data_IF_099646175210
#
_entry.id   IF_099646175210
#
_cell.length_a   1.000
_cell.length_b   1.000
_cell.length_c   1.000
_cell.angle_alpha   90.00
_cell.angle_beta   90.00
_cell.angle_gamma   90.00
#
_symmetry.space_group_name_H-M   'P 1'
#
loop_
_entity.id
_entity.type
_entity.pdbx_description
1 polymer ?
#
# COMPACT_ATOMS: atom_id res chain seq x y z
N UNK A 1 10.54 16.32 25.59
CA UNK A 1 10.51 14.71 25.15
C UNK A 1 9.48 15.74 23.99
N UNK A 2 9.74 15.07 22.66
CA UNK A 2 8.76 15.35 21.17
C UNK A 2 7.44 14.77 21.04
N UNK A 3 6.33 15.39 20.55
CA UNK A 3 5.34 14.59 20.19
C UNK A 3 5.18 14.19 18.66
N UNK A 4 4.53 13.42 18.31
CA UNK A 4 4.54 13.26 16.75
C UNK A 4 3.38 13.28 16.52
N UNK A 5 3.52 13.15 15.16
CA UNK A 5 2.00 12.86 14.38
C UNK A 5 2.12 11.95 12.97
N UNK A 6 1.76 10.35 12.87
CA UNK A 6 1.47 9.93 11.96
C UNK A 6 0.50 10.00 11.06
N UNK A 7 0.93 10.28 9.68
CA UNK A 7 -0.32 10.65 8.93
C UNK A 7 0.10 9.10 7.60
N UNK A 8 -0.89 8.67 7.06
CA UNK A 8 -1.10 7.92 5.83
C UNK A 8 -2.57 8.15 4.84
N UNK A 9 -1.72 8.33 3.85
CA UNK A 9 -2.80 7.80 2.36
C UNK A 9 -2.36 7.37 1.78
N UNK A 10 -3.17 6.25 1.01
CA UNK A 10 -3.11 4.59 -0.11
C UNK A 10 -2.68 5.90 -1.31
N UNK A 11 -2.78 6.93 -2.14
CA UNK A 11 -2.56 7.26 -3.22
C UNK A 11 -2.15 9.03 -2.80
N UNK A 12 -1.18 9.84 -4.01
CA UNK A 12 -0.94 11.40 -3.79
C UNK A 12 -2.26 11.89 -4.37
N UNK A 13 -2.88 11.60 -4.78
CA UNK A 13 -4.71 12.39 -5.42
C UNK A 13 -5.52 12.02 -4.17
N UNK A 14 -5.22 11.56 -2.66
CA UNK A 14 -6.14 11.86 -1.41
C UNK A 14 -5.51 12.89 -1.26
N UNK A 15 -6.84 13.90 -1.04
CA UNK A 15 -6.19 15.33 -0.01
C UNK A 15 -5.75 14.46 1.17
N UNK A 16 -4.32 14.90 1.19
CA UNK A 16 -3.19 15.22 2.75
C UNK A 16 -4.03 16.66 3.13
N UNK A 17 -4.37 17.18 2.70
CA UNK A 17 -4.66 18.46 3.28
C UNK A 17 -6.05 18.45 4.30
N UNK A 18 -7.00 17.25 4.70
CA UNK A 18 -7.72 16.92 5.60
C UNK A 18 -7.17 16.32 6.73
N UNK A 19 -6.13 15.99 7.01
CA UNK A 19 -4.98 15.31 7.69
C UNK A 19 -3.99 16.27 8.61
N UNK A 20 -3.39 16.99 7.55
CA UNK A 20 -2.98 18.27 8.03
C UNK A 20 -3.73 19.37 8.36
N UNK A 21 -4.97 19.95 8.48
CA UNK A 21 -5.68 20.35 9.08
C UNK A 21 -5.49 20.40 11.04
N UNK A 22 -5.85 19.28 10.77
CA UNK A 22 -5.33 18.33 12.30
C UNK A 22 -4.07 18.54 12.98
N UNK A 23 -2.82 19.02 12.26
CA UNK A 23 -1.54 19.20 12.60
C UNK A 23 -1.58 20.19 13.95
N UNK A 24 -0.58 19.86 15.08
CA UNK A 24 -0.65 20.86 16.07
C UNK A 24 0.90 20.93 15.30
N UNK A 25 1.18 22.26 15.84
CA UNK A 25 2.14 23.50 15.53
C UNK A 25 3.57 22.78 16.35
N UNK A 26 3.69 21.75 17.50
CA UNK A 26 4.25 21.26 18.15
C UNK A 26 4.56 19.85 17.98
N UNK A 27 4.13 19.07 16.82
CA UNK A 27 4.38 17.69 16.62
C UNK A 27 5.24 17.94 14.66
N UNK A 28 6.29 17.01 15.37
CA UNK A 28 6.85 15.79 14.16
C UNK A 28 5.99 15.04 13.04
N UNK A 29 6.32 15.78 11.95
CA UNK A 29 5.16 14.94 10.85
C UNK A 29 6.04 13.86 10.43
N UNK A 30 5.04 12.66 10.28
CA UNK A 30 5.28 11.23 9.93
C UNK A 30 4.53 11.00 8.67
N UNK A 31 4.59 11.23 7.19
CA UNK A 31 3.97 11.10 5.91
C UNK A 31 4.10 9.73 5.37
N UNK A 32 3.58 8.93 5.29
CA UNK A 32 3.07 8.05 4.43
C UNK A 32 2.33 8.04 3.18
N UNK A 33 3.10 7.75 2.06
CA UNK A 33 1.72 8.10 0.67
C UNK A 33 1.98 6.15 0.32
N UNK A 34 1.61 5.32 1.00
CA UNK A 34 1.51 3.73 0.90
C UNK A 34 0.29 3.04 1.54
N UNK A 35 -0.16 2.29 0.27
CA UNK A 35 -1.10 1.20 1.08
C UNK A 35 -1.15 0.62 2.13
N UNK A 36 -2.53 1.01 2.94
CA UNK A 36 -3.17 0.06 4.02
C UNK A 36 -2.47 -1.48 4.39
N UNK A 37 -2.39 -1.99 3.29
CA UNK A 37 -2.05 -3.36 3.25
C UNK A 37 -0.38 -3.48 3.59
N UNK A 38 0.38 -2.65 3.95
CA UNK A 38 2.08 -2.69 4.22
C UNK A 38 1.19 -2.30 5.72
N UNK A 39 2.38 -3.53 5.97
CA UNK A 39 2.19 -3.32 7.92
C UNK A 39 3.20 -2.23 8.37
N UNK A 40 2.73 -1.40 9.52
CA UNK A 40 3.19 -0.38 10.09
C UNK A 40 4.81 -0.33 10.02
N UNK A 41 5.78 -1.26 10.78
CA UNK A 41 7.15 -1.28 11.07
C UNK A 41 7.82 -1.70 8.95
N UNK A 42 7.20 -1.91 8.65
CA UNK A 42 7.25 -1.88 6.83
C UNK A 42 7.87 -0.74 6.19
N UNK A 43 6.41 0.40 6.78
CA UNK A 43 6.55 1.58 5.88
C UNK A 43 7.59 2.75 6.42
N UNK A 44 8.27 3.20 5.35
CA UNK A 44 9.56 4.32 5.15
C UNK A 44 9.36 5.17 6.53
N UNK A 45 8.43 5.97 6.99
CA UNK A 45 7.82 6.85 7.96
C UNK A 45 7.60 6.34 9.08
N UNK A 46 6.83 4.89 8.96
CA UNK A 46 6.87 4.28 10.35
C UNK A 46 7.77 3.46 10.66
N UNK A 47 8.95 2.94 10.15
CA UNK A 47 10.52 2.85 10.63
C UNK A 47 11.08 4.17 11.33
N UNK A 48 10.84 5.43 10.63
CA UNK A 48 11.65 6.44 11.11
C UNK A 48 10.91 7.19 12.39
N UNK A 49 9.77 6.80 12.42
CA UNK A 49 9.30 6.98 13.64
C UNK A 49 9.09 6.22 14.92
N UNK A 50 9.39 4.56 14.51
CA UNK A 50 10.16 3.49 15.79
C UNK A 50 11.50 3.86 16.00
N UNK A 51 12.06 4.47 15.11
CA UNK A 51 13.77 4.71 15.39
C UNK A 51 13.82 5.59 16.34
N UNK A 52 13.02 7.52 16.15
CA UNK A 52 13.12 8.16 16.87
C UNK A 52 12.53 7.93 18.59
N UNK A 53 11.53 6.76 18.47
CA UNK A 53 10.76 6.32 19.77
C UNK A 53 11.98 5.86 20.68
N UNK A 54 12.74 4.68 19.87
CA UNK A 54 13.48 4.02 20.01
C UNK A 54 14.69 4.30 20.49
N UNK A 55 15.34 5.70 19.98
CA UNK A 55 16.07 6.68 20.66
C UNK A 55 16.02 7.95 21.88
N UNK A 56 14.08 7.39 22.00
CA UNK A 56 14.26 8.39 23.41
C UNK A 56 13.28 9.80 23.01
N UNK A 57 13.16 10.28 21.79
CA UNK A 57 13.24 11.51 20.99
C UNK A 57 11.89 11.90 21.16
N UNK A 58 11.11 11.04 21.38
CA UNK A 58 9.30 10.92 20.92
C UNK A 58 8.38 9.87 22.11
N UNK A 59 7.75 10.44 22.73
CA UNK A 59 7.29 9.90 23.91
C UNK A 59 5.46 9.74 23.56
N UNK A 60 4.98 10.86 22.60
CA UNK A 60 3.53 10.92 22.29
C UNK A 60 3.39 10.68 20.61
N UNK A 61 2.62 9.99 20.04
CA UNK A 61 1.98 9.70 19.01
C UNK A 61 0.52 10.22 18.60
N UNK A 62 0.24 10.50 17.96
CA UNK A 62 -1.22 11.06 17.49
C UNK A 62 -1.53 10.45 16.02
N UNK A 63 -2.57 9.98 16.13
CA UNK A 63 -3.37 9.65 14.42
C UNK A 63 -4.80 9.85 14.77
N UNK A 64 -4.89 10.03 12.85
CA UNK A 64 -6.32 10.68 12.81
C UNK A 64 -7.08 9.37 12.67
N UNK A 65 -6.67 8.32 12.72
CA UNK A 65 -8.02 7.23 13.14
C UNK A 65 -7.02 5.86 13.22
N UNK A 66 -7.60 4.76 13.41
CA UNK A 66 -6.76 3.08 13.74
C UNK A 66 -6.46 2.47 12.78
N UNK A 67 -7.20 2.54 11.84
CA UNK A 67 -6.40 2.01 10.30
C UNK A 67 -5.60 3.02 10.00
N UNK A 68 -4.62 4.00 9.90
CA UNK A 68 -3.10 4.10 10.04
C UNK A 68 -2.07 3.37 10.58
N UNK A 69 -2.40 2.75 11.94
CA UNK A 69 -1.50 2.02 12.75
C UNK A 69 -1.35 0.35 11.59
N UNK A 70 -2.22 0.15 10.86
CA UNK A 70 -2.10 -1.51 10.75
C UNK A 70 -2.54 -1.85 9.37
N UNK A 71 -2.63 -2.34 9.05
CA UNK A 71 -3.31 -3.33 7.67
C UNK A 71 -4.07 -3.98 8.53
N UNK A 72 -3.91 -5.02 9.50
CA UNK A 72 -5.27 -5.35 10.15
C UNK A 72 -5.48 -5.45 11.67
N UNK A 73 -6.04 -5.94 12.32
CA UNK A 73 -6.19 -5.66 13.61
C UNK A 73 -4.91 -6.41 14.44
N UNK A 74 -4.30 -7.31 14.50
CA UNK A 74 -3.01 -7.69 14.38
C UNK A 74 -1.74 -6.71 14.70
N UNK A 75 -1.92 -6.58 13.46
CA UNK A 75 -0.95 -5.52 13.01
C UNK A 75 -0.93 -4.32 14.10
N UNK A 76 -2.03 -3.70 14.44
CA UNK A 76 -2.41 -2.31 15.25
C UNK A 76 -2.07 -2.65 16.53
N UNK A 77 -2.49 -4.11 16.91
CA UNK A 77 -2.21 -4.65 18.47
C UNK A 77 -0.88 -4.62 19.34
N UNK A 78 -0.07 -4.89 17.79
CA UNK A 78 0.98 -5.51 17.92
C UNK A 78 2.06 -3.61 18.35
N UNK A 79 1.61 -2.71 16.84
CA UNK A 79 2.26 -1.49 16.89
C UNK A 79 1.66 -0.93 18.15
N UNK A 80 0.42 -0.99 18.97
CA UNK A 80 0.28 -1.18 20.46
C UNK A 80 0.84 -0.84 21.28
N UNK A 81 0.89 -2.34 21.28
CA UNK A 81 1.82 -3.02 22.33
C UNK A 81 3.25 -2.72 22.23
N UNK A 82 3.67 -2.19 21.01
CA UNK A 82 5.20 -1.52 21.11
C UNK A 82 4.99 -0.11 21.82
N UNK A 83 4.21 0.72 21.29
CA UNK A 83 4.01 1.71 22.25
C UNK A 83 4.17 1.41 23.23
N UNK A 84 3.09 0.59 24.14
CA UNK A 84 2.99 0.88 25.11
C UNK A 84 4.41 0.65 26.26
N UNK A 85 5.01 -0.26 25.03
CA UNK A 85 6.29 -1.23 25.88
C UNK A 85 7.66 -0.01 25.91
N UNK A 86 7.11 0.72 25.37
CA UNK A 86 8.32 2.22 24.75
C UNK A 86 7.95 3.41 25.77
N UNK A 87 6.90 3.10 26.74
CA UNK A 87 5.74 3.82 27.35
C UNK A 87 5.44 5.18 26.19
N UNK A 88 4.69 4.67 25.44
CA UNK A 88 4.71 6.11 24.49
C UNK A 88 3.45 6.09 24.22
N UNK A 89 2.69 7.30 24.39
CA UNK A 89 1.33 7.58 24.43
C UNK A 89 0.68 7.73 23.05
N UNK A 90 0.00 6.52 22.67
CA UNK A 90 -0.75 6.41 21.35
C UNK A 90 -2.20 7.82 21.65
N UNK A 91 -2.26 8.78 20.37
CA UNK A 91 -3.90 9.15 20.42
C UNK A 91 -4.35 8.95 19.29
N UNK A 92 -6.01 8.69 19.13
CA UNK A 92 -6.14 8.57 18.27
C UNK A 92 -7.90 9.48 18.12
N UNK A 93 -7.36 10.27 17.24
CA UNK A 93 -8.07 11.98 17.52
C UNK A 93 -9.71 11.60 17.07
N UNK A 94 -9.85 10.60 16.03
CA UNK A 94 -11.51 10.31 15.73
C UNK A 94 -12.51 9.63 16.78
N UNK A 95 -11.26 8.92 18.00
CA UNK A 95 -11.91 8.72 18.95
C UNK A 95 -12.37 9.15 20.05
N UNK A 96 -11.07 10.24 20.43
CA UNK A 96 -10.50 10.81 21.54
C UNK A 96 -10.14 10.59 22.69
N UNK A 97 -9.29 9.39 22.70
CA UNK A 97 -8.80 8.73 23.40
C UNK A 97 -7.44 7.98 23.27
N UNK A 98 -7.08 8.16 24.46
CA UNK A 98 -5.28 7.71 24.77
C UNK A 98 -4.97 6.20 25.53
N UNK A 99 -4.00 5.93 24.57
CA UNK A 99 -3.68 4.41 25.17
C UNK A 99 -3.36 4.01 26.59
N UNK A 100 -3.00 5.50 26.86
CA UNK A 100 -2.31 5.31 28.57
C UNK A 100 -3.03 6.52 29.28
N UNK A 101 -2.99 6.28 30.65
CA UNK A 101 -3.83 7.19 31.66
C UNK A 101 -2.93 6.64 32.93
N UNK A 102 -2.77 8.09 33.61
CA UNK A 102 -1.76 8.15 34.42
C UNK A 102 -0.44 7.59 34.16
N UNK A 103 -0.15 7.13 33.40
CA UNK A 103 1.21 6.86 33.46
C UNK A 103 1.15 4.90 33.30
N UNK A 104 -0.33 4.49 33.26
CA UNK A 104 -0.83 3.10 32.97
C UNK A 104 -1.70 2.70 31.65
N UNK A 105 -1.75 1.64 30.71
CA UNK A 105 -2.60 1.27 30.32
C UNK A 105 -3.95 1.49 29.74
N UNK A 106 -4.63 2.37 29.36
CA UNK A 106 -5.95 2.55 29.20
C UNK A 106 -6.76 1.31 28.84
N UNK A 107 -7.13 0.33 29.76
CA UNK A 107 -8.11 -0.42 29.16
C UNK A 107 -9.23 -0.62 28.38
N UNK A 108 -9.83 0.60 28.61
CA UNK A 108 -10.94 0.90 27.77
C UNK A 108 -10.73 1.36 26.42
N UNK A 109 -9.53 1.56 26.00
CA UNK A 109 -8.88 2.06 24.58
C UNK A 109 -8.64 0.68 24.19
N UNK A 110 -7.88 -0.39 25.16
CA UNK A 110 -7.59 -1.80 24.60
C UNK A 110 -8.70 -2.01 23.92
N UNK A 111 -9.89 -1.87 24.67
CA UNK A 111 -11.11 -2.58 24.47
C UNK A 111 -11.97 -2.36 23.36
N UNK A 112 -11.63 -1.19 22.82
CA UNK A 112 -12.48 0.08 21.96
C UNK A 112 -11.42 -0.46 20.19
N UNK A 113 -10.33 -0.76 20.77
CA UNK A 113 -9.55 -1.03 19.55
C UNK A 113 -9.92 -2.90 19.11
N UNK A 114 -10.19 -3.26 20.37
CA UNK A 114 -10.10 -4.48 19.87
C UNK A 114 -11.93 -4.50 18.96
N UNK A 115 -12.76 -3.91 19.94
CA UNK A 115 -14.03 -4.36 19.24
C UNK A 115 -14.20 -3.78 17.98
N UNK A 116 -13.33 -2.88 17.15
CA UNK A 116 -13.37 -1.64 16.20
C UNK A 116 -12.84 -2.69 15.37
N UNK A 117 -11.68 -3.39 15.17
CA UNK A 117 -10.83 -3.87 14.86
C UNK A 117 -11.39 -5.64 14.22
N UNK A 118 -12.57 -6.43 15.16
CA UNK A 118 -13.42 -7.41 14.59
C UNK A 118 -14.58 -7.01 14.01
N UNK A 119 -14.86 -5.78 14.26
CA UNK A 119 -15.96 -5.19 13.25
C UNK A 119 -15.33 -4.77 11.92
N UNK A 120 -14.21 -4.36 11.62
CA UNK A 120 -13.41 -4.09 10.23
C UNK A 120 -13.45 -4.78 10.01
N UNK A 121 -12.66 -6.34 10.11
CA UNK A 121 -12.73 -7.48 9.47
C UNK A 121 -13.66 -7.98 9.35
N UNK A 122 -14.87 -8.47 9.84
CA UNK A 122 -16.25 -8.78 9.68
C UNK A 122 -16.87 -8.11 8.31
N UNK A 123 -16.84 -6.79 8.43
CA UNK A 123 -17.32 -5.88 7.15
C UNK A 123 -16.22 -6.22 5.86
N UNK A 124 -15.01 -6.52 6.07
CA UNK A 124 -14.43 -6.85 4.73
C UNK A 124 -14.80 -8.33 4.34
N UNK A 125 -15.02 -8.90 5.13
CA UNK A 125 -15.32 -10.53 4.89
C UNK A 125 -17.05 -10.51 4.29
N UNK A 126 -17.63 -9.97 5.26
CA UNK A 126 -19.19 -9.72 4.40
C UNK A 126 -19.15 -9.28 2.77
N UNK A 127 -18.14 -7.99 2.92
CA UNK A 127 -17.82 -7.21 1.60
C UNK A 127 -17.11 -8.38 0.19
N UNK A 128 -16.56 -9.19 0.63
CA UNK A 128 -15.62 -10.41 0.13
C UNK A 128 -16.84 -11.70 -0.85
N UNK A 129 -17.69 -11.90 0.52
CA UNK A 129 -18.35 -12.92 0.05
C UNK A 129 -19.69 -12.23 -0.48
N UNK A 130 -20.14 -11.24 -0.25
CA UNK A 130 -21.03 -10.08 -1.82
C UNK A 130 -20.50 -10.57 -2.91
N UNK A 131 -18.97 -10.17 -2.91
CA UNK A 131 -18.06 -9.98 -3.97
C UNK A 131 -17.96 -11.61 -4.86
N UNK A 132 -17.53 -12.37 -4.35
CA UNK A 132 -18.29 -14.11 -4.82
C UNK A 132 -19.35 -14.03 -5.01
N UNK A 133 -20.56 -13.79 -4.69
CA UNK A 133 -21.68 -14.00 -5.01
C UNK A 133 -21.46 -13.30 -5.82
N UNK A 134 -21.65 -12.36 -6.21
CA UNK A 134 -21.90 -11.45 -7.60
C UNK A 134 -20.95 -12.04 -8.85
N UNK A 135 -19.84 -12.64 -8.43
CA UNK A 135 -18.83 -13.03 -9.63
C UNK A 135 -19.83 -14.55 -10.03
N UNK A 136 -20.13 -15.52 -8.81
CA UNK A 136 -21.15 -16.42 -9.60
C UNK A 136 -22.31 -15.89 -10.54
N UNK A 137 -22.85 -15.10 -9.63
CA UNK A 137 -23.79 -14.77 -10.56
C UNK A 137 -23.59 -14.21 -12.01
N UNK A 138 -22.39 -13.37 -12.01
CA UNK A 138 -21.87 -12.67 -13.66
C UNK A 138 -21.81 -14.03 -14.03
N UNK A 139 -20.95 -14.91 -13.72
CA UNK A 139 -20.44 -16.23 -14.45
C UNK A 139 -21.34 -16.93 -14.94
N UNK A 140 -22.52 -16.95 -14.20
CA UNK A 140 -23.90 -17.85 -14.80
C UNK A 140 -24.40 -17.42 -15.49
N UNK A 141 -24.24 -15.84 -15.93
CA UNK A 141 -25.27 -15.33 -16.59
C UNK A 141 -24.33 -15.05 -18.04
N UNK A 142 -22.87 -16.15 -18.06
CA UNK A 142 -21.73 -15.36 -19.05
C UNK A 142 -21.43 -14.11 -19.32
N UNK A 143 -21.74 -13.26 -18.34
CA UNK A 143 -20.88 -12.07 -18.36
C UNK A 143 -19.38 -11.78 -18.51
N UNK A 144 -19.02 -12.91 -18.15
CA UNK A 144 -17.50 -12.99 -17.95
C UNK A 144 -16.78 -13.37 -19.61
N UNK A 145 -17.09 -13.01 -20.49
CA UNK A 145 -16.86 -13.80 -22.09
C UNK A 145 -14.99 -13.89 -22.25
N UNK A 146 -14.41 -13.46 -21.04
CA UNK A 146 -12.86 -13.47 -21.40
C UNK A 146 -11.89 -12.32 -22.30
N UNK A 147 -11.12 -12.59 -23.06
CA UNK A 147 -10.33 -11.83 -24.34
C UNK A 147 -11.10 -12.45 -25.20
N UNK A 148 -11.38 -11.56 -26.05
CA UNK A 148 -12.19 -12.40 -27.14
C UNK A 148 -11.23 -12.90 -28.09
N UNK A 149 -11.20 -14.22 -28.39
CA UNK A 149 -10.38 -14.97 -29.64
C UNK A 149 -10.21 -14.31 -30.82
N UNK A 150 -8.68 -13.83 -30.79
CA UNK A 150 -8.73 -13.23 -32.32
C UNK A 150 -8.16 -11.83 -31.95
N UNK A 151 -8.46 -11.08 -30.34
CA UNK A 151 -8.40 -9.36 -29.92
C UNK A 151 -6.91 -9.83 -29.97
N UNK A 152 -5.95 -10.16 -30.63
CA UNK A 152 -4.62 -9.56 -30.71
C UNK A 152 -4.04 -7.97 -31.05
N UNK A 153 -3.74 -7.33 -30.60
CA UNK A 153 -3.05 -6.44 -30.98
C UNK A 153 -2.55 -6.35 -32.33
N UNK A 154 -2.93 -5.48 -33.40
CA UNK A 154 -2.00 -5.31 -34.79
C UNK A 154 -0.24 -5.59 -34.72
N UNK A 155 0.31 -6.13 -35.47
CA UNK A 155 1.47 -6.05 -35.06
C UNK A 155 2.13 -5.26 -35.38
N UNK A 156 1.84 -3.62 -36.22
CA UNK A 156 2.20 -2.25 -36.28
C UNK A 156 1.98 -1.68 -34.50
N UNK A 157 0.98 -1.74 -34.11
CA UNK A 157 0.45 -1.62 -32.87
C UNK A 157 1.64 -2.14 -31.56
N UNK A 158 1.72 -3.40 -31.86
CA UNK A 158 2.86 -3.72 -31.00
C UNK A 158 4.59 -3.67 -31.29
N UNK A 159 4.86 -3.08 -32.46
CA UNK A 159 5.76 -2.75 -32.78
C UNK A 159 5.90 -0.91 -32.41
N UNK A 160 4.93 -0.54 -32.74
CA UNK A 160 4.69 0.92 -32.08
C UNK A 160 5.19 0.53 -30.31
N UNK A 161 4.51 -0.15 -29.59
CA UNK A 161 4.42 -0.09 -28.20
C UNK A 161 5.83 -0.75 -27.64
N UNK A 162 6.17 -0.96 -28.46
CA UNK A 162 7.98 -1.39 -28.44
C UNK A 162 8.84 -0.95 -29.54
N UNK A 163 8.66 0.12 -29.51
CA UNK A 163 9.56 0.76 -30.64
C UNK A 163 11.16 1.03 -29.90
N UNK A 164 11.22 1.17 -28.57
CA UNK A 164 12.99 0.95 -28.02
C UNK A 164 13.42 -0.38 -28.73
N UNK A 165 13.01 -1.38 -28.20
CA UNK A 165 13.13 -2.72 -28.78
C UNK A 165 13.53 -2.80 -30.38
N UNK A 166 12.64 -2.44 -30.86
CA UNK A 166 13.05 -2.22 -32.65
C UNK A 166 13.69 -1.32 -32.81
N UNK A 167 14.27 -0.30 -32.35
CA UNK A 167 15.34 0.46 -32.65
C UNK A 167 16.68 0.12 -32.19
N UNK A 168 16.56 -0.44 -31.06
CA UNK A 168 18.03 -1.64 -30.68
C UNK A 168 18.40 -2.63 -31.72
N UNK A 169 17.23 -3.35 -32.13
CA UNK A 169 17.62 -4.48 -33.07
C UNK A 169 17.95 -3.46 -34.35
N UNK A 170 17.56 -2.69 -34.88
CA UNK A 170 17.85 -2.59 -36.18
C UNK A 170 19.62 -1.38 -35.83
N UNK A 171 19.75 -1.10 -34.83
CA UNK A 171 21.30 -0.54 -34.43
C UNK A 171 21.93 -1.88 -34.14
N UNK A 172 21.55 -2.81 -34.04
CA UNK A 172 22.77 -3.79 -33.29
C UNK A 172 22.12 -5.62 -33.91
N UNK A 173 22.10 -5.98 -35.39
CA UNK A 173 21.02 -6.91 -35.89
C UNK A 173 21.66 -8.22 -35.45
N UNK A 174 22.74 -8.56 -35.00
CA UNK A 174 23.98 -9.23 -34.74
C UNK A 174 24.20 -9.69 -32.97
N UNK A 175 23.08 -8.58 -32.09
CA UNK A 175 23.08 -9.12 -30.84
C UNK A 175 22.14 -10.14 -30.27
N UNK A 176 22.88 -11.10 -29.67
CA UNK A 176 21.54 -12.36 -29.14
C UNK A 176 20.58 -11.69 -28.26
N UNK A 177 19.53 -12.36 -28.56
CA UNK A 177 17.95 -12.53 -27.83
C UNK A 177 18.12 -11.54 -26.57
N UNK A 178 19.18 -12.73 -25.30
CA UNK A 178 19.46 -12.03 -24.22
C UNK A 178 20.43 -10.49 -23.81
N UNK A 179 20.87 -10.70 -24.90
CA UNK A 179 21.73 -9.09 -24.94
C UNK A 179 20.55 -7.77 -24.98
N UNK A 180 20.00 -8.20 -26.17
CA UNK A 180 18.94 -7.13 -26.45
C UNK A 180 17.90 -7.21 -25.05
N UNK A 181 17.29 -8.26 -24.33
CA UNK A 181 16.30 -8.06 -23.61
C UNK A 181 16.78 -7.17 -22.20
N UNK A 182 18.63 -7.56 -22.12
CA UNK A 182 18.49 -7.00 -21.05
C UNK A 182 19.19 -5.58 -21.23
N UNK A 183 19.44 -4.95 -22.52
CA UNK A 183 19.83 -3.28 -22.80
C UNK A 183 18.22 -3.00 -22.77
N UNK A 184 17.20 -3.44 -23.33
CA UNK A 184 16.12 -2.67 -23.33
C UNK A 184 14.95 -2.89 -22.66
N UNK A 185 15.43 -3.82 -21.27
CA UNK A 185 14.99 -3.97 -19.69
C UNK A 185 13.63 -4.62 -20.14
N UNK A 186 12.99 -5.28 -20.84
CA UNK A 186 12.36 -6.13 -21.63
C UNK A 186 12.65 -7.67 -21.55
N UNK A 187 11.45 -8.63 -21.10
CA UNK A 187 11.59 -10.17 -21.16
C UNK A 187 12.04 -10.60 -22.49
N UNK A 188 12.88 -11.93 -22.37
CA UNK A 188 13.60 -12.26 -23.77
C UNK A 188 12.73 -12.59 -24.74
N UNK A 189 11.24 -13.33 -23.87
CA UNK A 189 9.71 -13.59 -24.92
C UNK A 189 9.69 -12.26 -25.72
N UNK A 190 9.19 -10.90 -25.06
CA UNK A 190 9.39 -9.93 -25.62
C UNK A 190 9.90 -9.48 -27.05
N UNK A 191 11.65 -9.70 -26.39
CA UNK A 191 12.26 -9.01 -27.60
C UNK A 191 12.13 -10.06 -28.88
N UNK A 192 11.72 -11.47 -28.66
CA UNK A 192 11.91 -12.53 -29.78
C UNK A 192 10.32 -12.62 -30.37
N UNK A 193 9.33 -11.91 -29.66
CA UNK A 193 8.05 -11.41 -30.58
C UNK A 193 8.45 -10.26 -30.99
N UNK A 194 8.84 -9.32 -30.82
CA UNK A 194 8.77 -8.50 -31.85
C UNK A 194 10.07 -8.70 -33.02
N UNK A 195 10.96 -9.73 -32.78
CA UNK A 195 11.90 -9.99 -33.78
C UNK A 195 11.45 -11.04 -35.09
N UNK A 196 10.27 -11.58 -34.31
CA UNK A 196 9.45 -12.38 -35.03
C UNK A 196 8.67 -11.48 -36.13
N UNK A 197 7.77 -10.08 -35.09
CA UNK A 197 6.75 -9.60 -36.49
C UNK A 197 7.34 -8.57 -37.14
N UNK A 198 8.65 -8.22 -36.68
CA UNK A 198 9.40 -7.34 -37.57
C UNK A 198 10.13 -7.91 -39.22
N UNK A 199 9.53 -9.49 -39.01
CA UNK A 199 10.18 -10.01 -40.27
C UNK A 199 9.05 -10.77 -41.20
N UNK A 200 8.09 -10.72 -40.23
CA UNK A 200 6.18 -10.68 -40.98
C UNK A 200 5.77 -9.03 -41.71
N UNK A 201 6.21 -7.78 -41.68
CA UNK A 201 6.29 -6.71 -42.13
C UNK A 201 7.27 -6.56 -43.72
#
# INVERSE_FOLDING_TARGET
MKKARYNRISSPNQKLERQLVRNHPDEIIFNDVISGAVAFKEREQGKALMDAIDNGDINFVSVAAVDRLGRNLYDVLTTLEYFNYKNVILRVDNLGLESMVDGKPNQVFKLIISVLGNVAEMERNNLRERQLEGIKIAKAKGVYKGRERGSSMSDEAFLNKHKSVVKEINKHPNLSIRKLAKITGVSVGTVQNVKSKMKTI
#
